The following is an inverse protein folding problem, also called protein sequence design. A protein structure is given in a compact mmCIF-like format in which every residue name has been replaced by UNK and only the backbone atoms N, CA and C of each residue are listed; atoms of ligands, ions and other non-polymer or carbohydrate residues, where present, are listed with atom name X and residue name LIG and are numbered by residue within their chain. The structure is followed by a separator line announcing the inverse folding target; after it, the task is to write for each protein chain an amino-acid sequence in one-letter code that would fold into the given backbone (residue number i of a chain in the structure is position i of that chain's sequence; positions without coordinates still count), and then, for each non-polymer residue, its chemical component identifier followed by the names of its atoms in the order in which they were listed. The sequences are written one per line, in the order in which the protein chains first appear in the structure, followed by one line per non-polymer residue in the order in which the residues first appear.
data_IF_310386686826
#
_entry.id   IF_310386686826
#
_cell.length_a   1.000
_cell.length_b   1.000
_cell.length_c   1.000
_cell.angle_alpha   90.00
_cell.angle_beta   90.00
_cell.angle_gamma   90.00
#
_symmetry.space_group_name_H-M   'P 1'
#
loop_
_entity.id
_entity.type
_entity.pdbx_description
1 polymer ?
#
# COMPACT_ATOMS: atom_id res chain seq x y z
N UNK A 1 -34.14 3.22 55.43
CA UNK A 1 -33.38 3.81 54.54
C UNK A 1 -31.87 4.11 54.14
N UNK A 2 -31.57 3.78 53.55
CA UNK A 2 -29.75 3.59 53.82
C UNK A 2 -29.17 2.91 52.23
N UNK A 3 -29.49 2.80 50.88
CA UNK A 3 -28.02 1.83 49.90
C UNK A 3 -28.50 2.52 48.69
N UNK A 4 -29.57 3.54 48.18
CA UNK A 4 -29.71 3.67 46.66
C UNK A 4 -28.33 4.59 46.44
N UNK A 5 -27.86 5.32 46.92
CA UNK A 5 -26.82 6.39 46.28
C UNK A 5 -25.31 5.58 45.84
N UNK A 6 -24.76 4.65 46.99
CA UNK A 6 -23.78 3.48 46.05
C UNK A 6 -24.11 3.21 45.07
N UNK A 7 -25.08 2.91 44.20
CA UNK A 7 -25.36 2.36 43.14
C UNK A 7 -25.56 3.25 41.75
N UNK A 8 -26.00 4.44 42.14
CA UNK A 8 -26.28 5.19 41.13
C UNK A 8 -24.96 6.34 41.00
N UNK A 9 -23.81 6.08 42.23
CA UNK A 9 -22.43 6.92 42.29
C UNK A 9 -21.82 6.07 41.55
N UNK A 10 -21.86 4.75 41.55
CA UNK A 10 -21.06 3.31 40.93
C UNK A 10 -21.19 3.82 39.31
N UNK A 11 -22.23 3.75 38.73
CA UNK A 11 -22.73 3.87 37.46
C UNK A 11 -22.44 4.95 36.86
N UNK A 12 -22.41 6.12 36.97
CA UNK A 12 -21.90 7.78 36.62
C UNK A 12 -20.28 7.52 36.69
N UNK A 13 -19.99 6.97 37.46
CA UNK A 13 -18.32 7.32 37.82
C UNK A 13 -17.99 5.92 36.30
N UNK A 14 -18.36 4.94 36.18
CA UNK A 14 -18.07 4.22 35.19
C UNK A 14 -18.14 4.72 33.98
N UNK A 15 -19.56 5.60 33.32
CA UNK A 15 -19.70 6.12 32.49
C UNK A 15 -18.46 7.11 32.21
N UNK A 16 -18.43 7.82 33.58
CA UNK A 16 -17.23 9.30 33.02
C UNK A 16 -16.04 8.69 32.73
N UNK A 17 -15.57 7.59 33.19
CA UNK A 17 -14.41 6.75 32.81
C UNK A 17 -14.06 6.82 31.34
N UNK A 18 -15.31 5.84 31.00
CA UNK A 18 -15.56 5.51 29.75
C UNK A 18 -15.38 6.75 28.79
N UNK A 19 -16.20 7.44 28.91
CA UNK A 19 -16.49 8.83 27.82
C UNK A 19 -14.87 9.37 27.83
N UNK A 20 -14.40 9.36 29.18
CA UNK A 20 -12.80 10.13 29.20
C UNK A 20 -11.71 9.59 28.23
N UNK A 21 -11.62 8.16 28.36
CA UNK A 21 -11.06 7.00 27.43
C UNK A 21 -11.36 7.56 26.06
N UNK A 22 -12.52 7.39 25.66
CA UNK A 22 -13.12 7.55 24.61
C UNK A 22 -12.52 8.96 23.59
N UNK A 23 -12.97 10.23 24.76
CA UNK A 23 -12.26 11.33 24.38
C UNK A 23 -10.94 11.41 24.10
N UNK A 24 -9.84 10.86 24.41
CA UNK A 24 -8.92 10.53 25.00
C UNK A 24 -8.05 10.02 23.55
N UNK A 25 -9.13 8.89 23.12
CA UNK A 25 -8.60 7.90 21.87
C UNK A 25 -8.98 8.79 20.96
N UNK A 26 -9.91 9.93 20.49
CA UNK A 26 -10.67 10.34 19.54
C UNK A 26 -9.99 11.52 19.44
N UNK A 27 -8.75 12.23 20.43
CA UNK A 27 -7.73 13.47 20.14
C UNK A 27 -6.53 13.15 20.03
N UNK A 28 -6.24 11.94 19.09
CA UNK A 28 -5.28 11.87 17.82
C UNK A 28 -5.20 12.63 16.39
N UNK A 29 -5.59 13.87 16.76
CA UNK A 29 -5.27 14.62 15.60
C UNK A 29 -3.61 14.83 15.46
N UNK A 30 -3.25 14.08 14.57
CA UNK A 30 -1.67 14.49 14.16
C UNK A 30 -1.60 15.97 13.75
N UNK A 31 -1.33 16.57 13.85
CA UNK A 31 -0.73 17.93 12.84
C UNK A 31 0.77 17.08 13.06
N UNK A 32 1.42 16.16 12.22
CA UNK A 32 2.04 16.38 11.09
C UNK A 32 2.29 17.33 10.42
N UNK A 33 3.29 18.50 10.66
CA UNK A 33 3.52 19.49 9.70
C UNK A 33 4.62 18.66 8.84
N UNK A 34 4.50 17.27 8.47
CA UNK A 34 5.73 16.96 7.71
C UNK A 34 6.30 17.74 6.48
N UNK A 35 7.53 18.56 6.79
CA UNK A 35 8.19 19.18 5.49
C UNK A 35 8.39 18.08 4.71
N UNK A 36 7.75 18.12 3.85
CA UNK A 36 8.28 17.63 2.47
C UNK A 36 9.44 18.19 1.70
N UNK A 37 10.85 18.07 2.36
CA UNK A 37 11.65 18.73 1.25
C UNK A 37 11.58 17.81 -0.07
N UNK A 38 11.29 18.42 -0.91
CA UNK A 38 11.34 17.48 -2.25
C UNK A 38 12.24 18.54 -2.77
N UNK A 39 13.62 17.95 -2.57
CA UNK A 39 14.96 18.10 -3.64
C UNK A 39 14.41 17.30 -4.94
N UNK A 40 13.68 17.63 -5.70
CA UNK A 40 14.00 17.42 -7.61
C UNK A 40 14.73 18.61 -8.16
N UNK A 41 16.00 17.61 -8.35
CA UNK A 41 16.95 18.91 -8.99
C UNK A 41 16.38 20.33 -10.09
N UNK A 42 17.09 21.33 -10.27
CA UNK A 42 17.24 21.86 -11.27
C UNK A 42 16.46 22.75 -11.65
N UNK A 43 15.19 23.32 -10.57
CA UNK A 43 14.78 24.82 -10.73
C UNK A 43 14.58 25.63 -9.48
N UNK A 44 15.93 26.39 -9.43
CA UNK A 44 15.33 27.38 -8.67
C UNK A 44 14.27 28.54 -8.23
N UNK A 45 12.46 27.71 -8.00
CA UNK A 45 11.92 28.84 -7.68
C UNK A 45 11.87 29.33 -6.02
N UNK A 46 11.83 30.89 -6.46
CA UNK A 46 11.79 31.57 -4.91
C UNK A 46 10.36 31.35 -4.35
N UNK A 47 10.32 30.85 -3.25
CA UNK A 47 9.08 30.88 -2.54
C UNK A 47 7.99 31.81 -2.33
N UNK A 48 7.15 32.08 -2.53
CA UNK A 48 6.37 33.30 -2.45
C UNK A 48 4.73 33.18 -3.02
N UNK A 49 4.53 32.34 -4.05
CA UNK A 49 3.45 32.16 -4.93
C UNK A 49 2.75 30.74 -4.52
N UNK A 50 2.52 30.49 -3.94
CA UNK A 50 1.34 29.00 -3.29
C UNK A 50 0.41 29.13 -4.32
N UNK A 51 0.87 28.63 -5.85
CA UNK A 51 -0.30 28.08 -6.84
C UNK A 51 -0.44 26.55 -5.78
N UNK A 52 -1.94 26.83 -5.17
CA UNK A 52 -2.42 25.63 -4.94
C UNK A 52 -2.56 25.06 -6.71
N UNK A 53 -1.98 23.82 -6.90
CA UNK A 53 -2.04 23.03 -7.42
C UNK A 53 -3.45 22.00 -7.00
N UNK A 54 -4.34 22.55 -7.68
CA UNK A 54 -5.62 22.01 -6.70
C UNK A 54 -5.65 20.65 -7.60
N UNK A 55 -4.59 19.38 -7.59
CA UNK A 55 -4.61 18.60 -8.14
C UNK A 55 -5.97 17.80 -7.76
N UNK A 56 -7.12 17.84 -8.74
CA UNK A 56 -8.40 16.97 -8.67
C UNK A 56 -7.60 15.88 -8.88
N UNK A 57 -7.33 15.11 -7.71
CA UNK A 57 -7.42 13.11 -8.33
C UNK A 57 -8.69 13.09 -8.69
N UNK A 58 -8.87 12.27 -9.73
CA UNK A 58 -10.45 11.81 -10.39
C UNK A 58 -11.11 10.68 -9.68
N UNK A 59 -9.48 9.98 -9.09
CA UNK A 59 -9.70 8.68 -7.83
C UNK A 59 -9.30 9.25 -6.59
N UNK A 60 -10.17 8.47 -5.73
CA UNK A 60 -9.62 8.36 -4.30
C UNK A 60 -8.58 7.24 -4.22
N UNK A 61 -7.84 7.28 -3.19
CA UNK A 61 -6.87 6.30 -2.91
C UNK A 61 -7.77 4.61 -2.45
N UNK A 62 -8.60 4.90 -2.61
CA UNK A 62 -9.68 3.53 -2.28
C UNK A 62 -10.33 3.35 -3.09
N UNK A 63 -10.60 3.76 -4.20
CA UNK A 63 -10.64 3.77 -5.57
C UNK A 63 -9.87 2.58 -6.62
N UNK A 64 -8.77 3.39 -6.54
CA UNK A 64 -7.46 3.20 -7.04
C UNK A 64 -7.06 1.68 -6.36
N UNK A 65 -6.93 1.54 -5.45
CA UNK A 65 -7.11 -0.09 -4.70
C UNK A 65 -8.10 -0.85 -5.29
N UNK A 66 -9.08 -0.80 -4.96
CA UNK A 66 -10.14 -0.93 -5.46
C UNK A 66 -10.48 -1.29 -7.10
N UNK A 67 -10.54 -0.80 -7.70
CA UNK A 67 -9.76 -1.15 -9.27
C UNK A 67 -8.52 -1.53 -9.58
N UNK A 68 -7.50 -1.68 -8.72
CA UNK A 68 -6.21 -2.23 -9.19
C UNK A 68 -6.19 -4.11 -8.36
N UNK A 69 -6.77 -4.21 -6.97
CA UNK A 69 -6.37 -5.63 -6.65
C UNK A 69 -7.07 -6.62 -7.55
N UNK A 70 -7.97 -6.59 -8.44
CA UNK A 70 -7.83 -7.99 -9.36
C UNK A 70 -6.77 -7.90 -10.31
N UNK A 71 -5.52 -6.83 -10.66
CA UNK A 71 -5.09 -6.67 -11.54
C UNK A 71 -3.28 -7.62 -10.52
N UNK A 72 -3.52 -7.39 -9.50
CA UNK A 72 -2.32 -7.70 -8.48
C UNK A 72 -1.80 -9.34 -8.28
N UNK A 73 -1.09 -10.03 -8.90
CA UNK A 73 -0.41 -11.07 -8.83
C UNK A 73 1.05 -11.39 -7.71
N UNK A 74 0.66 -12.42 -6.89
CA UNK A 74 1.91 -12.86 -6.39
C UNK A 74 3.01 -13.94 -7.50
N UNK A 75 3.98 -13.56 -7.49
CA UNK A 75 4.99 -14.21 -7.92
C UNK A 75 5.99 -14.53 -7.44
N UNK A 76 5.98 -16.01 -7.27
CA UNK A 76 6.93 -17.10 -6.48
C UNK A 76 7.69 -17.78 -7.74
N UNK A 77 9.06 -17.76 -7.56
CA UNK A 77 9.85 -18.43 -8.35
C UNK A 77 10.59 -19.40 -7.83
N UNK A 78 11.49 -20.74 -8.30
CA UNK A 78 12.35 -22.00 -7.86
C UNK A 78 13.65 -22.31 -8.12
N UNK A 79 14.22 -22.04 -7.43
CA UNK A 79 15.50 -22.43 -8.13
C UNK A 79 16.29 -23.69 -7.29
N UNK A 80 16.33 -25.18 -8.39
CA UNK A 80 16.89 -25.88 -7.87
C UNK A 80 15.64 -26.41 -6.10
N UNK A 81 16.57 -26.91 -5.90
CA UNK A 81 16.21 -27.45 -4.03
C UNK A 81 16.26 -26.68 -3.18
N UNK A 82 16.39 -25.19 -3.53
CA UNK A 82 16.12 -24.16 -2.18
C UNK A 82 14.81 -23.11 -3.20
N UNK A 83 14.29 -22.67 -2.03
CA UNK A 83 13.09 -22.08 -1.82
C UNK A 83 13.72 -20.87 -2.63
N UNK A 84 12.85 -20.15 -3.51
CA UNK A 84 13.23 -19.48 -4.99
C UNK A 84 12.85 -17.66 -4.34
N UNK A 85 12.73 -17.02 -5.37
CA UNK A 85 12.38 -15.37 -4.89
C UNK A 85 10.72 -15.16 -5.25
N UNK A 86 10.37 -14.60 -4.43
CA UNK A 86 9.67 -13.98 -3.79
C UNK A 86 8.94 -12.56 -4.82
N UNK A 87 7.83 -12.26 -5.05
CA UNK A 87 7.66 -10.53 -5.08
C UNK A 87 5.99 -10.69 -5.65
N UNK A 88 5.93 -9.50 -6.34
CA UNK A 88 4.51 -9.35 -6.47
C UNK A 88 4.42 -8.96 -8.17
N UNK A 89 3.79 -9.07 -9.30
CA UNK A 89 3.28 -8.79 -10.31
C UNK A 89 1.72 -7.96 -10.92
N UNK A 90 1.57 -7.69 -11.92
CA UNK A 90 0.56 -7.34 -12.66
C UNK A 90 -0.20 -7.72 -13.58
N UNK A 91 -1.40 -8.06 -13.71
CA UNK A 91 -1.49 -8.52 -15.10
C UNK A 91 -1.87 -7.55 -16.48
N UNK A 92 -1.55 -7.23 -17.59
CA UNK A 92 -1.33 -6.30 -18.02
C UNK A 92 -2.07 -6.50 -19.46
N UNK A 93 -2.52 -7.78 -19.30
CA UNK A 93 -3.21 -8.48 -20.64
C UNK A 93 -4.19 -9.42 -20.57
N UNK A 94 -5.33 -9.38 -21.19
CA UNK A 94 -6.45 -10.35 -21.25
C UNK A 94 -6.10 -11.50 -21.57
N UNK A 95 -4.60 -11.59 -22.07
CA UNK A 95 -4.33 -12.95 -22.68
C UNK A 95 -2.89 -13.67 -21.63
N UNK A 96 -3.12 -12.93 -20.16
CA UNK A 96 -2.24 -13.41 -19.97
C UNK A 96 -0.93 -13.25 -19.26
N UNK A 97 -0.58 -12.00 -20.13
CA UNK A 97 0.87 -11.59 -19.53
C UNK A 97 1.16 -11.06 -18.35
N UNK A 98 1.87 -11.02 -17.46
CA UNK A 98 2.35 -10.42 -16.24
C UNK A 98 3.45 -9.90 -16.61
N UNK A 99 3.63 -8.59 -15.84
CA UNK A 99 4.99 -8.09 -15.71
C UNK A 99 5.36 -8.04 -13.95
N UNK A 100 6.77 -8.21 -14.28
CA UNK A 100 7.14 -8.49 -12.92
C UNK A 100 8.40 -7.77 -12.64
N UNK A 101 9.10 -7.40 -11.64
CA UNK A 101 10.60 -6.97 -11.93
C UNK A 101 11.65 -8.33 -12.16
N UNK A 102 12.66 -7.92 -12.68
CA UNK A 102 13.72 -8.91 -13.60
C UNK A 102 14.25 -9.59 -12.07
N UNK A 103 14.66 -8.40 -11.04
CA UNK A 103 15.41 -9.25 -9.97
C UNK A 103 14.66 -10.35 -9.66
N UNK A 104 13.43 -10.96 -9.48
CA UNK A 104 12.23 -11.65 -9.13
C UNK A 104 12.54 -13.14 -9.96
N UNK A 105 12.48 -13.02 -11.10
CA UNK A 105 12.41 -13.96 -12.39
C UNK A 105 13.74 -14.61 -12.55
N UNK A 106 14.89 -13.25 -11.88
CA UNK A 106 16.47 -13.96 -12.36
C UNK A 106 16.72 -15.29 -12.07
N UNK A 107 17.16 -16.23 -13.09
CA UNK A 107 17.35 -17.50 -13.05
C UNK A 107 16.55 -18.05 -12.31
N UNK A 108 15.17 -17.98 -12.48
CA UNK A 108 13.74 -18.47 -12.32
C UNK A 108 13.83 -19.82 -12.95
N UNK A 109 14.09 -21.74 -12.30
CA UNK A 109 13.62 -22.65 -13.00
C UNK A 109 12.30 -22.56 -13.47
N UNK A 110 11.30 -22.66 -12.30
CA UNK A 110 9.88 -22.70 -12.30
C UNK A 110 9.22 -21.02 -12.29
N UNK A 111 8.72 -20.39 -12.56
CA UNK A 111 7.67 -19.27 -12.43
C UNK A 111 6.00 -19.52 -11.75
N UNK A 112 5.72 -19.40 -10.77
CA UNK A 112 4.64 -19.29 -9.96
C UNK A 112 3.35 -18.55 -10.00
N UNK A 113 2.56 -18.33 -10.47
CA UNK A 113 1.63 -16.68 -10.66
C UNK A 113 0.20 -17.72 -9.43
N UNK A 114 0.39 -16.90 -8.27
CA UNK A 114 -0.88 -16.37 -7.85
C UNK A 114 -1.73 -15.51 -7.61
N UNK A 115 -3.07 -15.26 -8.14
CA UNK A 115 -4.30 -14.50 -7.72
C UNK A 115 -4.76 -14.73 -6.64
N UNK A 116 -5.22 -13.52 -6.14
CA UNK A 116 -5.78 -13.35 -4.76
C UNK A 116 -6.96 -14.14 -4.30
N UNK A 117 -7.70 -14.99 -5.00
CA UNK A 117 -7.94 -15.78 -4.69
C UNK A 117 -7.81 -17.49 -4.24
N UNK A 118 -6.56 -16.97 -5.00
CA UNK A 118 -5.55 -18.36 -4.14
C UNK A 118 -5.47 -19.69 -5.72
N UNK A 119 -5.82 -18.68 -6.58
CA UNK A 119 -5.72 -19.91 -7.76
C UNK A 119 -4.28 -19.44 -8.56
N UNK A 120 -3.46 -20.66 -8.84
CA UNK A 120 -2.38 -20.74 -9.07
C UNK A 120 -1.68 -21.16 -10.84
N UNK A 121 -0.99 -20.27 -11.06
CA UNK A 121 -0.48 -20.84 -12.68
C UNK A 121 0.88 -20.99 -13.18
N UNK A 122 1.60 -21.55 -13.50
CA UNK A 122 2.95 -21.41 -14.06
C UNK A 122 3.34 -20.82 -15.25
N UNK A 123 3.66 -20.09 -15.22
CA UNK A 123 4.17 -19.17 -15.93
C UNK A 123 5.51 -19.14 -16.67
N UNK A 124 5.54 -18.69 -17.82
CA UNK A 124 6.77 -18.66 -18.25
C UNK A 124 7.52 -17.15 -18.50
N UNK A 125 8.76 -17.37 -18.87
CA UNK A 125 9.61 -15.50 -19.00
C UNK A 125 9.91 -15.38 -20.69
N UNK A 126 8.77 -14.87 -21.16
CA UNK A 126 8.65 -14.86 -22.52
C UNK A 126 9.99 -13.19 -22.64
N UNK A 127 10.27 -12.36 -21.52
CA UNK A 127 11.54 -11.52 -21.99
C UNK A 127 11.95 -10.80 -20.84
N UNK A 128 13.19 -9.95 -20.57
CA UNK A 128 13.24 -9.09 -19.50
C UNK A 128 14.34 -7.92 -20.28
N UNK A 129 14.04 -6.92 -19.41
CA UNK A 129 14.85 -6.03 -19.50
C UNK A 129 15.69 -5.96 -18.46
N UNK A 130 16.97 -6.16 -18.51
CA UNK A 130 18.19 -5.69 -17.91
C UNK A 130 18.75 -3.74 -18.13
N UNK A 131 17.87 -3.04 -17.25
CA UNK A 131 18.40 -1.80 -17.32
C UNK A 131 19.44 -1.52 -17.90
N UNK A 132 20.81 -1.27 -18.62
CA UNK A 132 21.74 -0.57 -18.70
C UNK A 132 21.32 0.85 -18.51
N UNK A 133 21.58 1.70 -17.73
CA UNK A 133 21.54 2.94 -17.41
C UNK A 133 21.01 3.89 -18.30
N UNK A 134 20.61 3.84 -19.72
CA UNK A 134 20.34 5.18 -20.55
C UNK A 134 19.39 4.64 -21.01
N UNK A 135 18.10 5.64 -20.29
CA UNK A 135 16.30 5.52 -20.88
C UNK A 135 17.28 6.89 -21.84
N UNK A 136 16.50 5.69 -23.10
CA UNK A 136 15.73 7.59 -23.55
C UNK A 136 14.73 7.31 -24.02
N UNK A 137 13.67 7.93 -24.03
CA UNK A 137 12.17 8.60 -24.17
C UNK A 137 12.07 7.84 -25.77
#
# INVERSE_FOLDING_TARGET
MANNGIVVGGVIATAAIIFAVFVSFNSITNNDSGELIVTNGDYGETVGEVTGIERSYEYSLIDIFEKSEASIVQVSVVRGESDGGMGSGFVYSDEGYVITNQHVVQDAERVMITFLDGEAYIGNVIGTDRGSGHCSC
#
